data_IF_235352299767
#
_entry.id   IF_235352299767
#
_cell.length_a   1.000
_cell.length_b   1.000
_cell.length_c   1.000
_cell.angle_alpha   90.00
_cell.angle_beta   90.00
_cell.angle_gamma   90.00
#
_symmetry.space_group_name_H-M   'P 1'
#
loop_
_entity.id
_entity.type
_entity.pdbx_description
1 polymer ?
#
# COMPACT_ATOMS: atom_id res chain seq x y z
N UNK A 1 16.04 -0.90 26.29
CA UNK A 1 15.73 -0.23 27.51
C UNK A 1 17.34 -0.35 28.94
N UNK A 2 17.15 0.52 29.40
CA UNK A 2 18.57 0.40 30.22
C UNK A 2 18.61 -0.55 31.59
N UNK A 3 17.58 -1.08 32.28
CA UNK A 3 17.08 -1.61 33.37
C UNK A 3 16.62 -3.11 33.01
N UNK A 4 16.48 -3.33 31.77
CA UNK A 4 15.71 -4.55 31.71
C UNK A 4 13.85 -5.28 32.36
N UNK A 5 13.53 -6.01 32.54
CA UNK A 5 12.78 -6.66 32.97
C UNK A 5 11.32 -5.79 34.07
N UNK A 6 12.30 -4.75 34.74
CA UNK A 6 11.59 -4.15 36.01
C UNK A 6 11.69 -2.48 35.93
N UNK A 7 12.17 -2.12 34.80
CA UNK A 7 11.53 -0.75 34.54
C UNK A 7 10.40 -0.26 34.14
N UNK A 8 10.21 1.06 34.69
CA UNK A 8 8.73 1.41 34.16
C UNK A 8 8.73 1.67 32.52
N UNK A 9 7.04 1.05 32.19
CA UNK A 9 6.51 0.74 30.74
C UNK A 9 6.19 2.67 30.46
N UNK A 10 6.88 3.19 29.74
CA UNK A 10 6.62 4.25 29.04
C UNK A 10 5.87 4.10 27.83
N UNK A 11 4.46 4.06 27.94
CA UNK A 11 3.68 3.48 26.30
C UNK A 11 3.80 5.19 26.03
N UNK A 12 4.11 5.23 24.48
CA UNK A 12 3.66 6.44 23.42
C UNK A 12 2.60 6.07 22.50
N UNK A 13 1.43 6.98 22.82
CA UNK A 13 0.47 6.88 21.72
C UNK A 13 0.92 7.88 20.46
N UNK A 14 1.04 7.42 18.62
CA UNK A 14 1.34 8.05 17.70
C UNK A 14 0.07 8.25 17.26
N UNK A 15 -0.36 9.82 16.99
CA UNK A 15 -1.02 10.52 16.16
C UNK A 15 -0.90 10.62 14.61
N UNK A 16 -1.42 10.13 13.79
CA UNK A 16 -0.82 10.32 12.32
C UNK A 16 -1.51 11.72 12.34
N UNK A 17 -0.58 13.06 11.51
CA UNK A 17 -1.30 14.06 10.65
C UNK A 17 -2.26 13.64 10.18
N UNK A 18 -2.43 12.70 8.71
CA UNK A 18 -3.29 12.37 7.98
C UNK A 18 -4.60 11.84 8.46
N UNK A 19 -4.00 11.35 9.45
CA UNK A 19 -5.52 10.51 10.38
C UNK A 19 -6.41 11.91 10.47
N UNK A 20 -5.60 12.62 11.60
CA UNK A 20 -6.49 13.82 12.15
C UNK A 20 -6.89 14.83 10.82
N UNK A 21 -6.29 14.91 10.03
CA UNK A 21 -6.84 16.08 9.05
C UNK A 21 -8.06 15.11 8.21
N UNK A 22 -8.57 14.23 8.39
CA UNK A 22 -9.60 13.16 7.37
C UNK A 22 -10.30 12.81 7.93
N UNK A 23 -10.87 12.96 9.48
CA UNK A 23 -11.47 12.62 10.24
C UNK A 23 -11.97 13.82 11.00
N UNK A 24 -13.22 13.76 11.67
CA UNK A 24 -14.04 14.73 12.48
C UNK A 24 -13.42 14.44 13.66
N UNK A 25 -13.15 15.34 15.36
CA UNK A 25 -12.75 15.24 16.20
C UNK A 25 -13.58 13.93 17.01
N UNK A 26 -14.84 13.39 16.88
CA UNK A 26 -15.28 12.71 17.71
C UNK A 26 -14.89 11.06 17.16
N UNK A 27 -14.91 10.93 15.66
CA UNK A 27 -13.80 9.57 15.26
C UNK A 27 -12.83 9.41 15.59
N UNK A 28 -11.58 10.50 15.76
CA UNK A 28 -10.35 10.68 16.26
C UNK A 28 -10.16 10.41 17.70
N UNK A 29 -11.36 10.71 18.88
CA UNK A 29 -10.99 10.56 19.96
C UNK A 29 -11.83 8.96 20.10
N UNK A 30 -12.60 8.27 19.01
CA UNK A 30 -12.30 7.01 19.01
C UNK A 30 -11.72 6.02 18.95
N UNK A 31 -10.53 6.68 17.43
CA UNK A 31 -9.55 5.92 17.43
C UNK A 31 -8.66 6.04 18.75
N UNK A 32 -8.30 7.52 18.98
CA UNK A 32 -8.02 7.06 20.40
C UNK A 32 -8.18 6.28 21.64
N UNK A 33 -9.15 6.71 22.27
CA UNK A 33 -10.15 5.86 23.05
C UNK A 33 -10.04 4.22 22.15
N UNK A 34 -9.98 3.67 21.25
CA UNK A 34 -9.92 2.27 20.56
C UNK A 34 -8.60 1.69 21.60
N UNK A 35 -6.85 2.53 20.92
CA UNK A 35 -5.80 2.33 21.14
C UNK A 35 -5.62 2.58 22.08
N UNK A 36 -6.22 3.02 23.19
CA UNK A 36 -5.91 3.37 24.77
C UNK A 36 -7.07 1.48 25.70
N UNK A 37 -8.02 1.48 24.68
CA UNK A 37 -8.84 -0.04 24.86
C UNK A 37 -7.53 -0.96 24.73
N UNK A 38 -6.82 -0.80 24.02
CA UNK A 38 -5.68 -1.99 24.17
C UNK A 38 -4.73 -2.02 25.64
N UNK A 39 -4.47 -0.77 25.78
CA UNK A 39 -3.52 -0.70 26.99
C UNK A 39 -4.57 -0.50 27.93
N UNK A 40 -5.77 -0.65 28.23
CA UNK A 40 -6.97 -1.18 29.92
C UNK A 40 -7.50 -2.46 29.90
N UNK A 41 -7.44 -3.19 29.10
CA UNK A 41 -7.41 -4.48 29.36
C UNK A 41 -6.70 -5.50 29.94
N UNK A 42 -7.29 -6.37 30.60
CA UNK A 42 -5.69 -6.90 31.46
C UNK A 42 -4.75 -7.57 30.71
N UNK A 43 -4.88 -7.68 29.31
CA UNK A 43 -3.63 -7.97 28.54
C UNK A 43 -2.71 -6.87 28.13
N UNK A 44 -2.69 -5.47 28.65
CA UNK A 44 -1.80 -4.68 27.73
C UNK A 44 -0.64 -4.69 28.29
N UNK A 45 0.32 -5.74 28.99
CA UNK A 45 1.20 -6.16 28.92
C UNK A 45 1.61 -7.32 27.70
N UNK A 46 0.62 -8.08 27.58
CA UNK A 46 0.65 -9.64 26.50
C UNK A 46 0.38 -8.76 24.99
N UNK A 47 -0.34 -7.73 24.82
CA UNK A 47 -0.65 -7.21 23.30
C UNK A 47 0.27 -6.55 22.94
N UNK A 48 0.93 -5.80 23.62
CA UNK A 48 1.92 -4.65 23.52
C UNK A 48 3.32 -5.69 23.40
N UNK A 49 3.56 -6.95 23.81
CA UNK A 49 4.27 -7.56 23.89
C UNK A 49 4.48 -8.66 22.45
N UNK A 50 3.44 -8.87 22.10
CA UNK A 50 3.03 -9.40 21.01
C UNK A 50 3.76 -8.74 19.38
N UNK A 51 2.82 -7.34 19.83
CA UNK A 51 3.35 -6.57 18.90
C UNK A 51 4.98 -6.17 18.45
N UNK A 52 5.45 -5.94 20.01
CA UNK A 52 7.72 -6.11 19.69
C UNK A 52 7.53 -7.63 18.97
N UNK A 53 7.07 -8.40 19.84
CA UNK A 53 7.71 -9.77 19.21
C UNK A 53 7.86 -9.32 17.60
N UNK A 54 6.28 -9.06 17.21
CA UNK A 54 6.66 -9.10 15.76
C UNK A 54 7.40 -8.20 15.07
N UNK A 55 7.51 -6.68 15.30
CA UNK A 55 8.46 -5.91 15.04
C UNK A 55 9.68 -6.24 15.13
N UNK A 56 10.51 -7.22 15.94
CA UNK A 56 11.60 -7.89 16.52
C UNK A 56 11.68 -8.66 15.27
N UNK A 57 11.03 -9.77 15.15
CA UNK A 57 10.78 -10.81 13.89
C UNK A 57 10.65 -9.95 12.41
N UNK A 58 10.13 -9.15 12.31
CA UNK A 58 10.04 -8.68 11.17
C UNK A 58 11.44 -8.05 10.76
N UNK A 59 12.34 -7.68 11.76
CA UNK A 59 13.63 -6.87 11.55
C UNK A 59 14.48 -8.22 11.50
N UNK A 60 14.26 -9.38 12.33
CA UNK A 60 15.11 -10.59 12.05
C UNK A 60 15.02 -11.08 10.23
N UNK A 61 13.94 -11.49 10.26
CA UNK A 61 13.33 -12.08 8.55
C UNK A 61 14.51 -11.09 7.54
N UNK A 62 13.91 -9.78 7.32
CA UNK A 62 14.51 -8.69 6.89
C UNK A 62 16.00 -8.91 6.65
N UNK A 63 16.30 -8.90 8.09
CA UNK A 63 18.19 -9.12 8.17
C UNK A 63 18.42 -10.57 7.88
N UNK A 64 17.73 -11.90 7.74
CA UNK A 64 18.26 -13.30 7.52
C UNK A 64 17.98 -13.32 5.87
N UNK A 65 17.12 -12.31 5.31
CA UNK A 65 17.39 -12.60 4.15
C UNK A 65 18.46 -11.52 3.42
N UNK A 66 19.01 -11.30 4.50
CA UNK A 66 20.84 -10.84 3.49
C UNK A 66 21.48 -11.43 3.96
N UNK A 67 21.73 -12.47 4.07
CA UNK A 67 22.71 -13.14 4.67
C UNK A 67 22.46 -14.62 4.20
N UNK A 68 23.34 -15.03 3.36
CA UNK A 68 23.06 -16.52 3.00
C UNK A 68 24.21 -17.54 3.76
N UNK A 69 24.39 -17.73 5.77
CA UNK A 69 24.52 -18.26 5.95
C UNK A 69 24.32 -19.51 6.67
N UNK A 70 25.06 -20.49 7.16
CA UNK A 70 24.34 -21.73 7.58
C UNK A 70 23.28 -22.04 9.12
N UNK A 71 23.52 -21.07 9.68
CA UNK A 71 23.05 -20.68 10.93
C UNK A 71 21.50 -20.04 11.09
N UNK A 72 21.30 -19.09 9.63
CA UNK A 72 19.87 -19.12 8.94
C UNK A 72 19.44 -19.54 8.08
N UNK A 73 19.25 -20.94 8.21
CA UNK A 73 19.05 -22.23 7.38
C UNK A 73 18.11 -22.73 9.15
N UNK A 74 18.77 -23.17 9.92
CA UNK A 74 18.29 -23.68 11.36
C UNK A 74 17.69 -22.73 11.59
N UNK A 75 17.19 -21.61 11.99
CA UNK A 75 16.72 -20.26 12.29
C UNK A 75 14.97 -20.85 11.10
N UNK A 76 15.38 -20.46 9.87
CA UNK A 76 14.19 -20.26 9.09
C UNK A 76 13.41 -21.99 9.26
N UNK A 77 13.92 -22.85 9.74
CA UNK A 77 13.34 -24.05 10.00
C UNK A 77 12.36 -24.09 11.06
N UNK A 78 13.47 -23.39 12.06
CA UNK A 78 12.05 -23.28 13.56
C UNK A 78 11.25 -22.24 13.31
N UNK A 79 11.28 -21.42 12.51
CA UNK A 79 10.18 -19.97 12.18
C UNK A 79 9.10 -20.72 11.11
N UNK A 80 9.16 -21.66 10.08
CA UNK A 80 8.29 -22.43 9.43
C UNK A 80 7.73 -23.60 9.96
N UNK A 81 8.07 -23.94 10.96
CA UNK A 81 7.32 -24.58 11.72
C UNK A 81 6.80 -24.36 13.07
N UNK A 82 7.07 -22.99 13.19
CA UNK A 82 6.80 -22.58 14.76
C UNK A 82 5.64 -21.24 14.80
N UNK A 83 5.87 -20.89 13.44
CA UNK A 83 5.39 -19.59 13.01
C UNK A 83 3.37 -19.65 12.82
N UNK A 84 3.36 -20.69 11.73
CA UNK A 84 2.02 -20.89 11.64
C UNK A 84 1.22 -21.40 13.05
N UNK A 85 1.56 -22.09 14.40
CA UNK A 85 0.71 -21.83 15.29
C UNK A 85 0.38 -20.78 15.99
N UNK A 86 1.88 -20.26 16.48
CA UNK A 86 1.89 -19.41 17.42
C UNK A 86 1.54 -18.00 16.67
N UNK A 87 1.09 -17.98 15.29
CA UNK A 87 0.37 -16.92 14.57
C UNK A 87 -1.43 -17.61 14.85
N UNK A 88 -1.64 -18.80 14.54
CA UNK A 88 -2.95 -18.81 14.50
C UNK A 88 -3.93 -18.65 15.95
N UNK A 89 -2.76 -18.71 17.13
CA UNK A 89 -3.28 -18.67 18.14
C UNK A 89 -3.09 -16.98 18.74
N UNK A 90 -2.05 -16.01 18.40
CA UNK A 90 -1.35 -14.87 18.55
C UNK A 90 -3.03 -14.16 17.28
N UNK A 91 -3.06 -14.70 16.36
CA UNK A 91 -4.62 -13.91 15.65
C UNK A 91 -5.85 -14.23 15.94
N UNK A 92 -6.23 -15.09 16.82
CA UNK A 92 -7.27 -15.43 17.47
C UNK A 92 -7.26 -14.50 18.67
N UNK A 93 -6.28 -14.33 19.73
CA UNK A 93 -6.28 -13.78 20.68
C UNK A 93 -6.18 -12.34 20.27
N UNK A 94 -5.63 -11.60 19.26
CA UNK A 94 -5.53 -10.14 18.52
C UNK A 94 -7.26 -9.77 18.17
N UNK A 95 -7.47 -10.70 17.46
CA UNK A 95 -9.36 -10.40 16.98
C UNK A 95 -9.92 -10.20 17.81
N UNK A 96 -9.69 -10.61 19.73
CA UNK A 96 -10.44 -10.94 20.66
C UNK A 96 -10.09 -9.09 21.16
N UNK A 97 -8.94 -8.77 21.09
CA UNK A 97 -8.37 -7.68 21.74
C UNK A 97 -8.99 -6.69 20.87
N UNK A 98 -9.14 -6.49 19.18
CA UNK A 98 -9.93 -5.16 18.84
C UNK A 98 -11.58 -5.08 19.05
N UNK A 99 -12.24 -6.55 18.78
CA UNK A 99 -13.77 -6.20 19.63
C UNK A 99 -13.76 -5.92 21.12
N UNK A 100 -12.55 -5.70 21.68
CA UNK A 100 -12.70 -5.01 23.20
C UNK A 100 -12.28 -3.92 23.08
N UNK A 101 -11.66 -3.46 22.47
CA UNK A 101 -10.95 -2.24 21.83
C UNK A 101 -12.44 -1.22 21.43
N UNK A 102 -12.97 -2.00 20.35
CA UNK A 102 -13.91 -1.16 19.64
C UNK A 102 -15.10 -0.63 20.59
N UNK A 103 -15.44 -1.65 21.26
CA UNK A 103 -16.02 -1.99 22.33
C UNK A 103 -16.35 -0.75 23.47
N UNK A 104 -15.13 -0.74 23.95
CA UNK A 104 -14.35 0.45 24.68
C UNK A 104 -14.60 1.67 23.99
N UNK A 105 -13.83 1.81 22.59
CA UNK A 105 -14.07 3.15 21.97
C UNK A 105 -15.48 3.87 21.64
N UNK A 106 -16.77 2.31 21.44
CA UNK A 106 -17.66 2.50 21.56
C UNK A 106 -18.38 3.38 23.11
N UNK A 107 -18.09 2.43 23.71
CA UNK A 107 -18.45 3.12 25.33
C UNK A 107 -17.79 4.55 25.58
N UNK A 108 -16.84 5.08 25.50
CA UNK A 108 -16.13 6.49 25.68
C UNK A 108 -16.34 7.71 24.73
N UNK A 109 -17.01 7.39 23.73
CA UNK A 109 -17.41 8.14 22.18
C UNK A 109 -19.03 7.29 22.00
N UNK A 110 -19.30 6.93 20.97
CA UNK A 110 -20.39 6.56 20.52
C UNK A 110 -20.01 5.00 19.81
N UNK A 111 -21.12 5.05 19.38
CA UNK A 111 -21.05 3.12 18.45
C UNK A 111 -21.12 3.86 17.22
N UNK A 112 -21.80 4.70 16.73
CA UNK A 112 -21.79 5.54 15.60
C UNK A 112 -20.37 6.40 15.02
N UNK A 113 -19.68 6.54 16.31
CA UNK A 113 -18.82 7.03 16.22
C UNK A 113 -17.52 6.27 15.99
N UNK A 114 -17.78 5.60 16.91
CA UNK A 114 -16.57 3.97 16.51
C UNK A 114 -16.69 3.02 14.79
N UNK A 115 -18.02 3.40 14.74
CA UNK A 115 -18.06 2.18 13.48
C UNK A 115 -17.52 3.53 12.43
N UNK A 116 -18.21 5.22 12.40
CA UNK A 116 -17.59 5.62 11.59
C UNK A 116 -16.28 5.93 11.41
N UNK A 117 -15.32 5.90 12.37
CA UNK A 117 -13.87 5.90 12.65
C UNK A 117 -13.15 4.94 11.49
N UNK A 118 -14.08 3.57 12.12
CA UNK A 118 -13.03 2.20 11.71
C UNK A 118 -13.81 1.86 10.07
N UNK A 119 -15.06 2.66 9.56
CA UNK A 119 -14.78 2.60 8.18
C UNK A 119 -13.85 3.58 7.87
N UNK A 120 -13.96 5.16 7.97
CA UNK A 120 -13.05 6.03 7.44
C UNK A 120 -11.52 5.52 7.33
N UNK A 121 -10.80 4.98 8.67
CA UNK A 121 -9.66 4.07 8.35
C UNK A 121 -9.38 3.32 6.98
N UNK A 122 -10.96 3.08 6.78
CA UNK A 122 -10.71 1.21 5.35
C UNK A 122 -10.79 2.01 4.57
N UNK A 123 -11.77 3.26 4.12
CA UNK A 123 -12.25 3.94 3.04
C UNK A 123 -11.02 5.04 3.09
N UNK A 124 -11.30 6.11 3.20
CA UNK A 124 -10.44 7.15 3.20
C UNK A 124 -9.00 6.90 3.02
N UNK A 125 -8.25 6.10 3.80
CA UNK A 125 -6.82 6.14 4.10
C UNK A 125 -6.65 4.99 2.43
N UNK A 126 -7.28 4.67 2.23
CA UNK A 126 -6.96 3.76 0.62
C UNK A 126 -7.69 5.41 -0.39
N UNK A 127 -8.06 5.32 -0.29
CA UNK A 127 -8.77 6.86 -1.76
C UNK A 127 -7.70 7.57 -1.40
N UNK A 128 -7.01 8.28 0.02
CA UNK A 128 -5.87 9.31 -0.12
C UNK A 128 -4.75 8.55 -0.92
N UNK A 129 -4.30 7.11 -0.99
CA UNK A 129 -3.14 5.94 -1.11
C UNK A 129 -3.46 6.45 -2.96
N UNK A 130 -4.59 6.15 -3.61
CA UNK A 130 -5.26 6.40 -4.74
C UNK A 130 -5.43 7.33 -5.61
N UNK A 131 -5.35 8.72 -4.89
CA UNK A 131 -6.52 10.09 -5.60
C UNK A 131 -5.16 10.62 -5.27
N UNK A 132 -4.63 11.25 -4.29
CA UNK A 132 -3.64 12.23 -3.52
C UNK A 132 -2.06 11.68 -3.73
N UNK A 133 -2.07 10.21 -2.96
CA UNK A 133 -0.29 9.81 -2.90
C UNK A 133 -0.10 9.11 -4.38
N UNK A 134 -0.24 8.71 -4.68
CA UNK A 134 0.15 8.23 -6.08
C UNK A 134 0.21 9.18 -7.04
N UNK A 135 -0.95 9.67 -7.52
CA UNK A 135 -0.54 11.31 -8.38
C UNK A 135 0.51 12.46 -7.87
N UNK A 136 0.49 12.30 -6.68
CA UNK A 136 1.83 13.47 -6.20
C UNK A 136 2.91 12.47 -6.35
N UNK A 137 3.19 11.11 -5.98
CA UNK A 137 4.44 10.84 -6.03
C UNK A 137 4.96 10.37 -7.97
N UNK A 138 3.80 10.41 -8.20
CA UNK A 138 3.78 10.07 -9.46
C UNK A 138 4.59 11.33 -9.96
N UNK A 139 4.73 12.32 -9.93
CA UNK A 139 5.15 14.02 -10.41
C UNK A 139 6.94 13.69 -10.18
N UNK A 140 6.91 12.79 -9.50
CA UNK A 140 8.41 12.50 -9.92
C UNK A 140 9.57 11.99 -11.04
N UNK A 141 8.35 11.54 -12.00
CA UNK A 141 8.39 10.79 -13.62
C UNK A 141 9.12 12.34 -14.40
N UNK A 142 8.25 13.41 -13.96
CA UNK A 142 8.83 14.67 -14.48
C UNK A 142 9.32 15.75 -14.27
N UNK A 143 9.09 15.71 -13.00
CA UNK A 143 9.73 17.00 -11.94
C UNK A 143 10.99 16.30 -11.05
N UNK A 144 12.41 17.02 -11.25
CA UNK A 144 13.32 16.98 -10.37
C UNK A 144 13.94 16.72 -9.07
N UNK A 145 12.34 17.93 -8.73
CA UNK A 145 12.01 17.92 -6.78
C UNK A 145 10.54 18.14 -7.09
N UNK A 146 10.12 17.77 -5.99
CA UNK A 146 8.42 17.91 -5.36
C UNK A 146 8.33 19.51 -5.51
N UNK A 147 7.70 20.28 -6.40
CA UNK A 147 7.33 21.83 -6.76
C UNK A 147 6.44 22.01 -5.68
N UNK A 148 5.73 21.16 -5.07
CA UNK A 148 4.29 21.17 -4.18
C UNK A 148 4.67 20.97 -2.53
N UNK A 149 4.28 21.21 -1.40
CA UNK A 149 4.10 20.86 -0.41
C UNK A 149 3.21 19.68 -0.02
N UNK A 150 3.66 18.69 0.35
CA UNK A 150 3.12 17.16 0.78
C UNK A 150 1.58 17.35 1.46
N UNK A 151 2.31 17.57 2.88
CA UNK A 151 1.36 17.81 3.84
C UNK A 151 0.18 18.78 3.56
N UNK A 152 0.90 20.37 2.93
CA UNK A 152 0.12 21.22 2.62
C UNK A 152 -1.36 20.86 1.74
N UNK A 153 -0.45 20.53 0.39
CA UNK A 153 -1.61 19.80 -0.50
C UNK A 153 -2.43 18.91 -0.15
N UNK A 154 -2.19 18.09 0.51
CA UNK A 154 -2.51 16.98 1.20
C UNK A 154 -3.77 17.65 1.97
N UNK A 155 -3.69 18.51 2.91
CA UNK A 155 -4.71 19.12 3.29
C UNK A 155 -5.43 19.98 2.80
N UNK A 156 -5.16 20.82 2.00
CA UNK A 156 -5.94 21.56 0.62
C UNK A 156 -6.99 20.43 0.10
N UNK A 157 -6.56 19.38 -0.70
CA UNK A 157 -7.00 18.30 -1.30
C UNK A 157 -7.97 18.11 -0.13
N UNK A 158 -8.23 17.46 1.21
CA UNK A 158 -8.88 17.05 2.03
C UNK A 158 -10.25 18.53 2.59
N UNK A 159 -9.91 19.38 2.08
CA UNK A 159 -10.68 20.58 2.17
C UNK A 159 -11.68 20.76 0.89
N UNK A 160 -10.72 20.74 -0.03
CA UNK A 160 -11.41 21.22 -1.79
C UNK A 160 -11.79 20.17 -2.31
N UNK A 161 -11.39 18.61 -2.35
CA UNK A 161 -11.75 17.59 -2.90
C UNK A 161 -12.57 16.79 -2.05
N UNK A 162 -13.95 16.68 -1.99
CA UNK A 162 -14.68 15.75 -1.23
C UNK A 162 -14.84 14.54 -1.56
N UNK A 163 -14.58 13.44 -1.29
CA UNK A 163 -14.79 12.09 -1.90
C UNK A 163 -16.30 12.04 -2.87
N UNK A 164 -16.55 11.38 -3.60
CA UNK A 164 -17.92 11.62 -4.60
C UNK A 164 -18.47 10.72 -3.32
N UNK A 165 -19.49 10.99 -3.54
CA UNK A 165 -20.40 9.65 -2.62
C UNK A 165 -20.41 7.98 -2.98
N UNK A 166 -20.93 8.38 -4.24
CA UNK A 166 -20.90 6.93 -5.24
C UNK A 166 -18.90 6.32 -5.10
N UNK A 167 -17.96 6.85 -5.28
CA UNK A 167 -16.81 6.73 -4.99
C UNK A 167 -16.58 6.22 -3.46
N UNK A 168 -17.13 6.72 -2.57
CA UNK A 168 -17.12 6.54 -1.13
C UNK A 168 -18.15 5.13 -0.86
N UNK A 169 -18.82 5.20 -1.32
CA UNK A 169 -19.62 3.85 -1.34
C UNK A 169 -19.50 2.41 -1.90
N UNK A 170 -18.94 2.41 -3.14
CA UNK A 170 -18.42 1.60 -3.77
C UNK A 170 -16.96 0.97 -3.55
N UNK A 171 -16.22 2.05 -2.91
CA UNK A 171 -14.69 1.68 -1.75
C UNK A 171 -15.19 1.11 -0.65
N UNK A 172 -16.36 1.36 0.62
CA UNK A 172 -17.22 0.68 1.64
C UNK A 172 -17.36 -0.50 0.98
N UNK A 173 -17.72 -0.77 -0.12
CA UNK A 173 -18.67 -2.16 -0.49
C UNK A 173 -17.37 -3.11 -0.53
N UNK A 174 -16.31 -2.69 -1.52
CA UNK A 174 -14.81 -3.64 -1.54
C UNK A 174 -14.51 -3.98 0.37
N UNK A 175 -14.31 -2.88 0.55
CA UNK A 175 -13.94 -3.02 2.37
C UNK A 175 -14.70 -4.23 3.03
N UNK A 176 -15.93 -4.28 2.56
CA UNK A 176 -16.93 -5.19 3.39
C UNK A 176 -16.50 -6.36 3.22
N UNK A 177 -16.46 -6.88 1.36
CA UNK A 177 -15.72 -7.62 1.08
C UNK A 177 -14.59 -8.37 1.24
N UNK A 178 -14.01 -7.75 1.87
CA UNK A 178 -12.69 -8.14 2.70
C UNK A 178 -13.24 -9.10 3.73
N UNK A 179 -12.48 -10.85 3.69
CA UNK A 179 -12.91 -11.60 4.79
C UNK A 179 -11.22 -11.92 5.49
N UNK A 180 -11.61 -12.27 6.62
CA UNK A 180 -10.94 -12.03 7.61
C UNK A 180 -9.43 -13.60 7.48
N UNK A 181 -8.54 -13.08 6.91
CA UNK A 181 -7.55 -14.42 5.92
C UNK A 181 -7.00 -14.95 7.84
N UNK A 182 -6.24 -16.26 7.30
CA UNK A 182 -5.54 -16.96 8.10
C UNK A 182 -4.62 -16.22 9.12
N UNK A 183 -3.89 -15.12 8.32
CA UNK A 183 -2.43 -14.53 8.67
C UNK A 183 -3.18 -12.98 8.80
N UNK A 184 -4.80 -12.38 8.53
CA UNK A 184 -4.91 -11.16 8.81
C UNK A 184 -4.38 -10.65 10.88
N UNK A 185 -4.28 -9.82 10.38
CA UNK A 185 -3.91 -9.23 12.31
C UNK A 185 -5.38 -8.50 12.98
N UNK A 186 -6.51 -8.52 11.57
CA UNK A 186 -7.75 -7.27 12.22
C UNK A 186 -8.76 -7.79 12.11
N UNK A 187 -9.90 -8.32 12.87
CA UNK A 187 -11.33 -8.77 12.39
C UNK A 187 -11.89 -8.25 11.07
N UNK A 188 -12.88 -8.88 10.13
CA UNK A 188 -12.95 -8.36 8.59
C UNK A 188 -13.81 -6.93 8.82
N UNK A 189 -13.77 -6.06 8.66
CA UNK A 189 -14.67 -4.76 8.90
C UNK A 189 -16.41 -5.28 8.81
N UNK A 190 -16.34 -5.87 8.73
CA UNK A 190 -18.11 -6.22 8.07
C UNK A 190 -18.44 -6.90 9.88
N UNK A 191 -17.16 -7.68 10.62
CA UNK A 191 -17.64 -8.29 11.80
C UNK A 191 -17.28 -7.24 12.61
N UNK A 192 -16.59 -6.26 12.38
CA UNK A 192 -16.27 -5.94 13.67
C UNK A 192 -17.41 -4.48 13.96
N UNK A 193 -18.06 -4.24 12.33
CA UNK A 193 -19.07 -3.40 12.19
C UNK A 193 -20.39 -3.97 13.14
N UNK A 194 -20.88 -5.35 12.81
CA UNK A 194 -21.97 -6.06 13.20
C UNK A 194 -21.67 -6.47 14.80
N UNK A 195 -20.22 -6.24 15.25
CA UNK A 195 -20.52 -6.66 17.08
C UNK A 195 -20.29 -5.21 17.43
N UNK A 196 -20.28 -3.69 17.00
CA UNK A 196 -20.78 -2.54 17.59
C UNK A 196 -22.17 -2.67 17.08
N UNK A 197 -22.72 -3.42 16.66
CA UNK A 197 -24.12 -3.10 16.16
C UNK A 197 -24.75 -2.06 15.04
N UNK A 198 -23.71 -1.40 14.15
CA UNK A 198 -24.06 -0.11 13.50
C UNK A 198 -23.84 -0.59 12.02
N UNK A 199 -24.67 -0.04 11.12
CA UNK A 199 -24.62 -0.07 10.06
C UNK A 199 -23.33 0.05 9.05
N UNK A 200 -22.68 -0.27 8.02
CA UNK A 200 -21.68 0.29 7.38
C UNK A 200 -22.82 1.62 6.58
N UNK A 201 -22.08 2.72 7.09
CA UNK A 201 -22.37 4.22 6.17
C UNK A 201 -21.47 4.44 5.62
N UNK A 202 -21.25 4.93 4.35
CA UNK A 202 -19.98 5.83 3.99
C UNK A 202 -19.51 6.87 4.97
N UNK A 203 -18.15 6.93 4.78
CA UNK A 203 -17.70 7.90 5.68
C UNK A 203 -18.38 9.48 5.69
N UNK A 204 -18.90 10.44 6.87
CA UNK A 204 -18.78 11.26 6.62
C UNK A 204 -17.50 12.21 6.68
N UNK A 205 -18.38 13.15 5.84
CA UNK A 205 -16.70 14.68 5.21
C UNK A 205 -16.40 15.35 6.57
N UNK A 206 -14.99 14.87 7.11
CA UNK A 206 -14.58 16.01 8.06
C UNK A 206 -14.49 17.65 7.81
N UNK A 207 -16.11 18.15 7.33
CA UNK A 207 -16.25 19.34 7.45
C UNK A 207 -14.98 20.24 8.85
N UNK A 208 -15.13 19.54 9.52
CA UNK A 208 -14.45 20.34 10.97
C UNK A 208 -13.40 19.02 11.20
N UNK A 209 -12.10 18.65 10.31
CA UNK A 209 -11.26 17.98 11.11
C UNK A 209 -10.94 17.75 12.36
N UNK A 210 -10.39 16.64 13.13
CA UNK A 210 -10.07 16.37 14.36
C UNK A 210 -8.29 17.39 13.96
N UNK A 211 -7.66 17.93 12.85
CA UNK A 211 -6.37 18.43 13.56
C UNK A 211 -6.72 19.94 13.35
N UNK A 212 -7.73 20.31 13.04
CA UNK A 212 -8.14 21.82 12.77
C UNK A 212 -8.53 22.10 14.32
N UNK A 213 -9.23 21.32 14.70
CA UNK A 213 -9.39 21.11 15.92
C UNK A 213 -9.22 21.59 17.58
N UNK A 214 -7.98 20.37 17.16
CA UNK A 214 -7.03 20.14 18.21
C UNK A 214 -5.74 21.04 17.99
N UNK A 215 -5.58 21.21 17.34
CA UNK A 215 -4.24 21.70 16.74
C UNK A 215 -4.25 23.31 16.68
N UNK A 216 -5.59 23.60 16.19
CA UNK A 216 -6.03 25.58 16.44
C UNK A 216 -4.83 26.15 15.14
N UNK A 217 -4.31 26.85 15.65
CA UNK A 217 -3.86 28.10 15.25
C UNK A 217 -1.88 27.62 15.29
N UNK A 218 -1.80 26.37 15.67
CA UNK A 218 -0.24 25.38 15.20
C UNK A 218 -0.54 24.67 14.31
N UNK A 219 -1.73 24.51 13.45
CA UNK A 219 -2.16 23.50 12.27
C UNK A 219 -0.95 23.87 11.72
N UNK A 220 -0.81 24.76 10.81
CA UNK A 220 -0.32 25.90 9.73
C UNK A 220 1.72 25.14 9.61
N UNK A 221 1.84 25.21 11.44
CA UNK A 221 3.49 25.31 11.53
C UNK A 221 3.84 23.85 11.83
N UNK A 222 2.57 22.97 12.24
CA UNK A 222 2.97 21.22 12.06
C UNK A 222 3.01 21.20 10.38
N UNK A 223 2.06 21.16 10.05
CA UNK A 223 2.02 20.74 8.52
C UNK A 223 3.20 20.80 8.21
N UNK A 224 4.07 22.48 8.27
CA UNK A 224 5.27 22.63 7.73
C UNK A 224 6.43 22.32 8.19
N UNK A 225 5.64 21.62 9.36
CA UNK A 225 6.83 20.46 10.18
C UNK A 225 7.15 19.35 9.06
N UNK A 226 6.07 18.38 8.64
CA UNK A 226 5.93 17.32 8.14
C UNK A 226 6.27 17.41 6.66
N UNK A 227 5.93 18.68 6.10
CA UNK A 227 6.58 19.13 4.97
C UNK A 227 8.22 18.84 5.27
N UNK A 228 8.61 19.51 5.11
CA UNK A 228 10.26 19.12 5.66
C UNK A 228 10.55 17.66 6.49
N UNK A 229 10.01 17.29 6.55
CA UNK A 229 10.68 16.27 7.53
C UNK A 229 10.00 14.63 5.63
N UNK A 230 9.08 15.15 4.95
CA UNK A 230 8.70 14.50 4.45
C UNK A 230 9.58 14.86 2.74
N UNK A 231 9.98 15.88 2.74
CA UNK A 231 11.06 16.07 2.09
C UNK A 231 12.50 15.63 2.18
N UNK A 232 12.65 15.76 3.12
CA UNK A 232 14.08 15.25 3.58
C UNK A 232 14.40 13.77 3.84
N UNK A 233 13.17 13.09 3.86
CA UNK A 233 13.21 11.85 3.77
C UNK A 233 13.11 11.00 2.03
N UNK A 234 12.58 11.70 1.62
CA UNK A 234 12.11 11.11 0.06
C UNK A 234 12.50 11.90 -0.81
N UNK A 235 13.24 12.98 -0.39
CA UNK A 235 13.90 13.89 -1.63
C UNK A 235 15.31 13.14 -2.07
N UNK A 236 15.71 12.35 -2.38
CA UNK A 236 16.72 11.33 -2.32
C UNK A 236 16.01 10.23 -3.76
N UNK A 237 15.43 9.49 -3.18
CA UNK A 237 14.19 8.59 -3.97
C UNK A 237 13.52 9.16 -5.25
N UNK A 238 13.22 10.43 -4.81
CA UNK A 238 12.61 10.98 -5.98
C UNK A 238 13.31 11.54 -7.04
N UNK A 239 14.39 12.01 -6.95
CA UNK A 239 15.59 12.50 -7.20
C UNK A 239 15.93 11.29 -8.67
N UNK A 240 15.88 10.10 -7.78
CA UNK A 240 16.49 8.69 -8.18
C UNK A 240 15.76 8.78 -9.22
N UNK A 241 14.75 8.52 -8.84
CA UNK A 241 13.45 8.11 -9.92
C UNK A 241 13.18 9.09 -10.97
N UNK A 242 13.53 10.68 -10.78
CA UNK A 242 13.60 11.33 -11.88
C UNK A 242 14.66 11.24 -12.90
N UNK A 243 15.48 10.94 -12.33
CA UNK A 243 17.21 10.42 -13.16
C UNK A 243 17.17 9.05 -13.93
N UNK A 244 16.21 8.23 -13.28
CA UNK A 244 15.96 6.66 -14.00
C UNK A 244 15.29 6.92 -15.07
N UNK A 245 14.18 8.08 -15.01
CA UNK A 245 12.85 8.57 -15.91
C UNK A 245 13.36 9.36 -16.98
N UNK A 246 14.35 10.09 -16.92
CA UNK A 246 14.93 10.91 -17.76
C UNK A 246 15.99 10.14 -18.61
N UNK A 247 16.40 9.53 -18.27
CA UNK A 247 17.99 8.45 -18.77
C UNK A 247 16.60 7.47 -19.53
N UNK A 248 16.15 6.63 -19.19
CA UNK A 248 14.89 5.77 -20.14
C UNK A 248 14.56 6.53 -21.62
N UNK A 249 14.28 7.72 -21.08
CA UNK A 249 12.88 8.56 -21.93
C UNK A 249 14.36 9.10 -23.10
N UNK A 250 15.65 9.28 -22.70
CA UNK A 250 16.65 9.84 -23.59
C UNK A 250 16.50 8.55 -24.44
N UNK A 251 17.37 7.10 -23.94
CA UNK A 251 17.23 5.99 -24.97
C UNK A 251 16.09 6.05 -25.49
N UNK A 252 15.47 5.73 -25.29
CA UNK A 252 13.84 5.67 -26.05
C UNK A 252 14.37 6.47 -26.77
N UNK A 253 14.50 7.69 -27.40
CA UNK A 253 14.18 9.04 -28.03
C UNK A 253 15.05 8.68 -28.96
N UNK A 254 16.66 8.13 -28.88
CA UNK A 254 17.62 7.52 -29.38
C UNK A 254 17.35 6.75 -30.23
N UNK A 255 16.52 5.58 -29.52
CA UNK A 255 15.96 4.33 -30.75
C UNK A 255 14.69 4.85 -31.62
N UNK A 256 13.91 6.01 -30.84
CA UNK A 256 13.37 6.48 -31.64
C UNK A 256 13.88 7.45 -33.13
N UNK A 257 14.98 7.90 -32.84
CA UNK A 257 15.46 8.36 -34.56
C UNK A 257 15.90 7.57 -35.60
N UNK A 258 16.03 5.95 -35.17
CA UNK A 258 16.67 5.15 -35.74
C UNK A 258 15.52 5.07 -36.69
N UNK A 259 14.97 4.62 -38.57
CA UNK A 259 13.98 4.54 -38.98
C UNK A 259 13.53 3.23 -38.94
N UNK A 260 12.89 2.65 -38.52
CA UNK A 260 12.23 1.41 -37.76
C UNK A 260 12.70 -0.20 -39.07
N UNK A 261 12.66 0.49 -40.54
CA UNK A 261 13.23 -0.85 -41.32
C UNK A 261 14.80 -0.92 -41.26
N UNK A 262 15.57 0.03 -40.37
CA UNK A 262 16.82 -0.17 -39.93
C UNK A 262 17.30 -0.73 -38.61
N UNK A 263 16.30 -1.02 -37.72
CA UNK A 263 16.01 -1.64 -36.44
C UNK A 263 16.74 -3.02 -36.24
N UNK A 264 17.99 -2.94 -35.53
CA UNK A 264 18.09 -4.44 -35.10
C UNK A 264 16.98 -5.42 -35.07
N UNK A 265 16.53 -6.39 -34.70
CA UNK A 265 15.73 -7.22 -33.54
C UNK A 265 15.75 -6.80 -31.98
N UNK A 266 17.25 -6.20 -31.69
CA UNK A 266 17.50 -6.52 -30.24
C UNK A 266 17.41 -5.01 -30.37
N UNK A 267 17.41 -3.65 -30.91
CA UNK A 267 17.42 -2.40 -30.24
C UNK A 267 15.44 -2.21 -30.75
N UNK A 268 14.67 -2.98 -31.73
CA UNK A 268 13.70 -2.97 -31.34
C UNK A 268 12.96 -3.85 -30.15
N UNK A 269 13.83 -4.52 -29.73
CA UNK A 269 12.66 -5.59 -28.11
C UNK A 269 13.33 -4.16 -27.21
N UNK A 270 14.38 -3.45 -27.36
CA UNK A 270 15.00 -2.32 -26.13
C UNK A 270 13.82 -1.29 -26.35
N UNK A 271 13.24 -0.71 -27.65
CA UNK A 271 12.59 0.17 -28.06
C UNK A 271 11.27 0.03 -28.09
N UNK A 272 11.14 -1.53 -27.60
CA UNK A 272 9.64 -1.87 -27.12
C UNK A 272 9.02 -2.05 -25.61
N UNK A 273 10.17 -2.36 -24.69
CA UNK A 273 10.54 -2.39 -23.42
C UNK A 273 10.47 -0.82 -23.00
N UNK A 274 11.58 -0.06 -23.47
CA UNK A 274 11.44 1.65 -23.29
C UNK A 274 10.19 2.01 -23.51
N UNK A 275 9.33 1.61 -24.67
CA UNK A 275 7.90 2.31 -24.84
C UNK A 275 7.49 2.03 -23.65
N UNK A 276 7.12 1.02 -23.26
CA UNK A 276 6.07 0.70 -22.14
C UNK A 276 6.77 1.17 -21.09
N UNK A 277 7.56 0.99 -20.33
CA UNK A 277 8.48 1.40 -19.70
C UNK A 277 8.33 3.12 -19.08
N UNK A 278 8.47 3.56 -20.05
CA UNK A 278 8.93 5.16 -19.96
C UNK A 278 7.80 6.52 -20.82
N UNK A 279 7.06 5.07 -21.67
CA UNK A 279 6.40 6.15 -22.71
C UNK A 279 4.76 5.69 -22.40
N UNK A 280 4.26 5.11 -21.10
CA UNK A 280 2.55 4.58 -20.83
C UNK A 280 1.37 5.01 -21.73
N UNK A 281 1.24 6.57 -22.37
CA UNK A 281 0.61 6.71 -23.27
C UNK A 281 0.97 6.17 -24.50
N UNK A 282 2.08 5.52 -25.04
CA UNK A 282 1.95 5.08 -26.33
C UNK A 282 1.39 3.15 -26.32
N UNK A 283 1.07 3.26 -27.47
CA UNK A 283 0.82 1.49 -27.40
C UNK A 283 2.23 1.11 -27.76
N UNK A 284 3.00 0.33 -26.67
CA UNK A 284 3.85 -0.51 -27.57
C UNK A 284 3.60 -1.85 -28.12
N UNK A 285 2.65 -2.47 -27.90
CA UNK A 285 1.71 -3.84 -28.63
C UNK A 285 2.71 -3.53 -29.79
N UNK A 286 2.50 -3.10 -30.82
CA UNK A 286 2.77 -3.53 -32.24
C UNK A 286 4.36 -3.18 -32.36
N UNK A 287 5.16 -2.79 -31.35
CA UNK A 287 6.74 -2.74 -31.68
C UNK A 287 6.94 -4.30 -31.07
N UNK A 288 6.09 -4.46 -30.08
CA UNK A 288 6.55 -6.38 -29.88
C UNK A 288 5.66 -7.28 -30.95
N UNK A 289 4.86 -6.97 -31.52
CA UNK A 289 4.56 -7.60 -32.70
C UNK A 289 5.39 -7.88 -33.80
N UNK A 290 5.74 -6.55 -34.40
CA UNK A 290 7.31 -6.33 -35.09
C UNK A 290 8.23 -6.99 -35.20
N UNK A 291 8.75 -7.14 -33.71
CA UNK A 291 10.16 -7.93 -33.37
C UNK A 291 9.87 -9.18 -32.92
N UNK A 292 8.49 -9.79 -32.84
CA UNK A 292 7.60 -10.88 -33.23
C UNK A 292 7.81 -11.67 -34.23
N UNK A 293 7.94 -10.72 -35.40
CA UNK A 293 8.02 -11.18 -37.05
C UNK A 293 9.08 -11.32 -37.54
N UNK A 294 10.38 -10.75 -36.69
CA UNK A 294 11.83 -11.22 -37.03
C UNK A 294 12.45 -11.96 -36.21
N UNK A 295 11.54 -12.12 -34.73
CA UNK A 295 12.19 -13.42 -33.97
C UNK A 295 10.68 -14.25 -33.41
N UNK A 296 10.88 -15.35 -34.45
CA UNK A 296 9.38 -15.87 -34.04
C UNK A 296 9.31 -17.46 -32.69
N UNK A 297 10.16 -17.66 -32.87
CA UNK A 297 10.53 -18.33 -32.00
C UNK A 297 10.98 -18.29 -30.52
N UNK A 298 10.78 -16.53 -30.24
CA UNK A 298 11.07 -16.23 -28.99
C UNK A 298 9.93 -16.20 -28.15
N UNK A 299 10.39 -16.54 -26.76
CA UNK A 299 9.21 -16.91 -26.12
C UNK A 299 8.72 -15.37 -24.91
N UNK A 300 9.77 -14.60 -24.80
CA UNK A 300 9.62 -13.74 -24.43
C UNK A 300 8.47 -12.46 -25.10
N UNK A 301 8.48 -12.51 -26.52
CA UNK A 301 7.37 -11.45 -27.23
C UNK A 301 5.92 -12.47 -27.12
N UNK A 302 6.35 -13.71 -26.76
CA UNK A 302 4.78 -14.15 -26.57
C UNK A 302 4.55 -13.94 -25.48
N UNK A 303 4.76 -13.98 -24.54
CA UNK A 303 4.27 -13.57 -22.94
C UNK A 303 4.04 -12.34 -23.31
N UNK A 304 4.72 -11.22 -23.65
CA UNK A 304 4.70 -9.88 -23.35
C UNK A 304 3.43 -9.44 -24.08
N UNK A 305 3.27 -10.42 -25.56
CA UNK A 305 2.35 -9.63 -26.28
C UNK A 305 1.26 -10.04 -25.90
N UNK A 306 1.17 -11.21 -25.31
CA UNK A 306 -0.75 -12.27 -24.45
C UNK A 306 -0.62 -11.04 -23.37
N UNK A 307 0.45 -10.79 -22.35
CA UNK A 307 -0.12 -9.82 -21.12
C UNK A 307 -0.99 -8.46 -21.90
N UNK A 308 -0.43 -8.18 -22.11
CA UNK A 308 -1.18 -6.61 -23.37
C UNK A 308 -2.35 -6.67 -23.65
N UNK A 309 -2.75 -8.35 -24.47
CA UNK A 309 -4.05 -8.56 -24.86
C UNK A 309 -4.77 -8.81 -24.15
N UNK A 310 -4.15 -9.32 -22.69
CA UNK A 310 -5.22 -10.18 -22.38
C UNK A 310 -5.41 -8.72 -20.98
N UNK A 311 -4.66 -8.10 -20.78
CA UNK A 311 -4.96 -6.62 -20.33
C UNK A 311 -5.84 -5.80 -20.69
N UNK A 312 -6.17 -6.10 -22.15
CA UNK A 312 -6.83 -5.11 -22.78
C UNK A 312 -8.51 -6.06 -23.13
N UNK A 313 -8.48 -6.95 -22.13
CA UNK A 313 -9.19 -8.18 -22.35
C UNK A 313 -10.04 -8.78 -23.74
N UNK A 314 -8.76 -8.88 -24.43
CA UNK A 314 -8.41 -9.46 -25.87
C UNK A 314 -7.86 -11.22 -25.77
N UNK A 315 -8.93 -12.01 -26.24
CA UNK A 315 -8.95 -13.57 -25.63
C UNK A 315 -7.56 -13.98 -26.80
N UNK A 316 -7.45 -13.13 -27.60
CA UNK A 316 -6.26 -13.73 -28.53
C UNK A 316 -4.80 -13.63 -28.15
N UNK A 317 -4.73 -13.02 -26.74
CA UNK A 317 -3.66 -13.46 -25.63
C UNK A 317 -3.80 -14.23 -25.14
N UNK A 318 -4.86 -15.90 -24.91
CA UNK A 318 -4.30 -16.42 -24.29
C UNK A 318 -3.31 -17.51 -25.28
N UNK A 319 -3.42 -17.54 -26.69
CA UNK A 319 -3.00 -18.57 -27.74
C UNK A 319 -1.46 -17.98 -27.31
N UNK A 320 -1.38 -16.71 -27.18
CA UNK A 320 0.71 -16.04 -27.08
C UNK A 320 1.02 -16.56 -25.69
N UNK A 321 -0.05 -16.62 -24.47
CA UNK A 321 0.42 -17.43 -23.28
C UNK A 321 0.54 -19.25 -23.20
N UNK A 322 0.07 -19.59 -24.25
CA UNK A 322 0.11 -21.08 -24.29
C UNK A 322 0.92 -21.37 -25.37
N UNK A 323 1.78 -20.58 -26.23
CA UNK A 323 2.80 -20.31 -26.89
C UNK A 323 4.18 -20.01 -25.78
N UNK A 324 4.28 -19.27 -25.12
CA UNK A 324 5.42 -19.04 -23.86
C UNK A 324 5.61 -20.11 -23.50
N UNK A 325 4.32 -20.44 -22.65
CA UNK A 325 4.70 -21.74 -21.71
C UNK A 325 5.29 -23.16 -22.61
N UNK A 326 4.97 -23.15 -23.90
CA UNK A 326 5.32 -25.01 -24.79
C UNK A 326 6.87 -24.24 -25.12
N UNK A 327 7.08 -22.82 -25.29
CA UNK A 327 8.51 -22.64 -25.44
C UNK A 327 9.28 -22.15 -24.56
N UNK A 328 9.38 -21.63 -23.53
CA UNK A 328 10.00 -21.67 -22.27
C UNK A 328 9.27 -21.88 -20.88
N UNK A 329 10.09 -23.38 -20.56
CA UNK A 329 9.47 -23.68 -18.80
C UNK A 329 9.55 -22.96 -18.11
N UNK A 330 10.44 -21.73 -18.02
CA UNK A 330 10.17 -20.88 -16.66
C UNK A 330 9.18 -19.68 -16.40
N UNK A 331 8.70 -19.53 -17.72
CA UNK A 331 7.62 -18.79 -18.02
C UNK A 331 6.06 -19.83 -17.79
N UNK A 332 5.90 -20.75 -17.52
CA UNK A 332 4.88 -21.34 -17.09
C UNK A 332 4.03 -21.16 -16.05
N UNK A 333 4.97 -20.68 -14.85
CA UNK A 333 3.91 -20.66 -13.64
C UNK A 333 3.53 -18.66 -13.58
N UNK A 334 4.32 -17.80 -14.20
CA UNK A 334 3.84 -16.41 -14.77
C UNK A 334 2.53 -16.70 -15.29
N UNK A 335 2.68 -17.08 -16.71
CA UNK A 335 1.79 -17.48 -17.76
C UNK A 335 0.34 -18.00 -17.36
N UNK A 336 0.54 -18.78 -15.87
CA UNK A 336 -0.70 -19.41 -15.98
C UNK A 336 -1.51 -18.10 -14.76
N UNK A 337 -0.63 -17.37 -14.21
CA UNK A 337 -1.51 -16.35 -13.05
C UNK A 337 -2.22 -15.58 -14.41
N UNK A 338 -1.67 -15.34 -15.49
CA UNK A 338 -3.01 -14.76 -16.66
C UNK A 338 -3.77 -15.44 -16.97
N UNK A 339 -3.91 -17.08 -17.24
CA UNK A 339 -5.43 -16.99 -18.08
C UNK A 339 -6.16 -17.73 -16.42
#
# INVERSE_FOLDING_TARGET
>A
PRLGIFGWYKNTLILGLELLMSMPPEQARSVIAHELGHLSGEHGRFSGWIYRVRLSWERVMVSLGRQNNFGAGLLRRFFDWYAPAFSAYSFALARANEYQADAVAAQLTSKEAAAQALINSHVVSHLLGEQYWQPFIKLADATPRPEASPYHELHNFLQQNRFDNGVLQAQLDKALTGKTGHYDTHPALKDRLAALACPALPPEPAVHSAARHWLGDNLPEIIRYFDNQWLSNNGPKWQERYEHMQQGRGKLAELAAIPEAELTADQLWQKAVLTEEFAPDQDCLPLFQAFKAMEPDNAGADFVIGRLLLNRKDQAGVEYMKQAMAKQQSLKLDACDWL
#
